data_IF_994011557001
#
_entry.id   IF_994011557001
#
_cell.length_a   1.000
_cell.length_b   1.000
_cell.length_c   1.000
_cell.angle_alpha   90.00
_cell.angle_beta   90.00
_cell.angle_gamma   90.00
#
_symmetry.space_group_name_H-M   'P 1'
#
loop_
_entity.id
_entity.type
_entity.pdbx_description
1 polymer ?
#
# COMPACT_ATOMS: atom_id res chain seq x y z
N UNK A 1 -64.82 36.61 28.86
CA UNK A 1 -63.87 36.54 27.77
C UNK A 1 -62.61 36.08 27.77
N UNK A 2 -62.71 34.68 27.33
CA UNK A 2 -60.97 33.61 27.87
C UNK A 2 -60.83 33.49 26.53
N UNK A 3 -59.73 33.78 25.87
CA UNK A 3 -59.38 33.73 24.67
C UNK A 3 -57.88 31.98 24.72
N UNK A 4 -58.62 30.59 24.10
CA UNK A 4 -58.02 29.99 23.81
C UNK A 4 -56.82 30.37 23.10
N UNK A 5 -55.28 30.06 23.01
CA UNK A 5 -54.59 30.27 22.35
C UNK A 5 -54.21 28.36 22.17
N UNK A 6 -54.13 27.99 20.50
CA UNK A 6 -54.08 27.02 19.70
C UNK A 6 -52.13 27.15 19.56
N UNK A 7 -51.75 26.08 20.09
CA UNK A 7 -50.13 25.95 20.09
C UNK A 7 -50.34 24.68 19.26
N UNK A 8 -49.76 25.16 17.48
CA UNK A 8 -49.54 23.81 16.84
C UNK A 8 -48.46 23.17 17.05
N UNK A 9 -48.45 22.21 17.10
CA UNK A 9 -46.82 20.91 17.50
C UNK A 9 -46.49 21.48 15.64
N UNK A 10 -45.46 21.64 15.62
CA UNK A 10 -45.16 21.31 13.75
C UNK A 10 -44.19 20.07 14.02
N UNK A 11 -44.45 18.67 13.72
CA UNK A 11 -43.55 17.67 13.86
C UNK A 11 -42.55 17.69 12.21
N UNK A 12 -41.08 17.85 12.44
CA UNK A 12 -40.32 17.98 11.43
C UNK A 12 -39.84 16.94 11.80
N UNK A 13 -40.28 15.50 10.48
CA UNK A 13 -40.11 14.85 9.78
C UNK A 13 -38.35 14.75 9.75
N UNK A 14 -37.28 13.89 10.02
CA UNK A 14 -36.24 14.26 9.70
C UNK A 14 -36.24 13.39 8.81
N UNK A 15 -35.90 13.73 7.22
CA UNK A 15 -35.56 12.17 6.16
C UNK A 15 -34.55 11.02 6.36
N UNK A 16 -34.67 10.50 6.21
CA UNK A 16 -33.62 9.72 7.14
C UNK A 16 -32.12 10.00 5.62
N UNK A 17 -31.10 10.47 5.99
CA UNK A 17 -29.77 10.87 4.83
C UNK A 17 -29.53 9.54 4.26
N UNK A 18 -29.26 9.81 3.08
CA UNK A 18 -29.46 8.80 1.89
C UNK A 18 -28.21 8.24 2.45
N UNK A 19 -27.82 7.06 2.84
CA UNK A 19 -25.90 6.86 2.72
C UNK A 19 -25.42 6.74 1.17
N UNK A 20 -24.78 7.70 0.51
CA UNK A 20 -24.09 7.71 -0.30
C UNK A 20 -23.39 6.58 -0.63
N UNK A 21 -23.50 5.68 -1.68
CA UNK A 21 -22.80 4.42 -2.14
C UNK A 21 -21.37 5.54 -2.34
N UNK A 22 -20.26 4.07 -2.14
CA UNK A 22 -19.10 4.23 -1.95
C UNK A 22 -18.84 4.59 -3.30
N UNK A 23 -18.22 5.54 -3.64
CA UNK A 23 -17.36 6.26 -4.98
C UNK A 23 -16.03 5.34 -5.40
N UNK A 24 -16.22 5.29 -6.88
CA UNK A 24 -14.73 4.46 -7.16
C UNK A 24 -13.43 5.69 -7.47
N UNK A 25 -12.85 5.40 -6.85
CA UNK A 25 -11.34 5.93 -6.86
C UNK A 25 -10.29 5.37 -7.71
N UNK A 26 -10.20 6.38 -8.86
CA UNK A 26 -8.83 6.13 -9.54
C UNK A 26 -8.04 7.11 -9.34
N UNK A 27 -7.16 6.39 -9.83
CA UNK A 27 -5.70 7.02 -10.47
C UNK A 27 -4.77 6.81 -11.21
N UNK A 28 -5.09 8.02 -12.49
CA UNK A 28 -4.42 8.06 -14.18
C UNK A 28 -3.00 7.33 -13.89
N UNK A 29 -2.48 7.43 -14.89
CA UNK A 29 -1.12 7.52 -14.72
C UNK A 29 -0.24 8.61 -15.13
N UNK A 30 -0.51 9.79 -15.22
CA UNK A 30 -0.30 11.06 -15.02
C UNK A 30 -0.20 11.59 -13.47
N UNK A 31 -1.65 10.88 -12.91
CA UNK A 31 -1.60 11.55 -11.45
C UNK A 31 -0.64 10.04 -10.76
N UNK A 32 -0.57 9.02 -10.86
CA UNK A 32 0.61 8.48 -10.55
C UNK A 32 2.47 9.30 -10.94
N UNK A 33 2.51 9.42 -12.09
CA UNK A 33 3.78 10.14 -12.50
C UNK A 33 4.00 11.43 -11.35
N UNK A 34 3.12 12.17 -10.97
CA UNK A 34 3.07 13.05 -10.60
C UNK A 34 3.45 12.81 -8.77
N UNK A 35 2.49 12.11 -8.43
CA UNK A 35 2.72 11.51 -7.38
C UNK A 35 4.10 11.27 -6.92
N UNK A 36 4.54 10.30 -7.59
CA UNK A 36 6.16 10.11 -7.55
C UNK A 36 7.38 10.88 -7.53
N UNK A 37 7.09 12.10 -8.98
CA UNK A 37 7.86 12.86 -8.83
C UNK A 37 7.51 13.91 -7.11
N UNK A 38 6.35 13.90 -7.03
CA UNK A 38 6.09 14.95 -5.80
C UNK A 38 7.10 14.07 -4.40
N UNK A 39 6.88 12.73 -4.17
CA UNK A 39 7.32 12.30 -3.50
C UNK A 39 9.39 11.73 -3.06
N UNK A 40 9.17 11.98 -4.78
CA UNK A 40 10.89 11.92 -5.14
C UNK A 40 11.71 13.83 -4.03
N UNK A 41 10.85 14.53 -4.60
CA UNK A 41 11.41 15.86 -4.07
C UNK A 41 11.21 15.94 -2.20
N UNK A 42 10.43 15.66 -1.87
CA UNK A 42 10.67 15.14 -0.70
C UNK A 42 11.35 14.43 0.01
N UNK A 43 11.77 13.57 -0.23
CA UNK A 43 13.23 12.36 -0.09
C UNK A 43 14.06 13.13 0.32
N UNK A 44 14.55 12.80 2.04
CA UNK A 44 15.88 13.78 2.38
C UNK A 44 17.26 13.16 1.44
N UNK A 45 18.33 13.84 1.47
CA UNK A 45 19.63 12.80 1.23
C UNK A 45 19.70 12.01 2.35
N UNK A 46 20.31 10.68 1.87
CA UNK A 46 20.39 9.73 2.36
C UNK A 46 19.19 8.71 2.72
N UNK A 47 17.73 8.91 2.47
CA UNK A 47 16.61 8.59 2.71
C UNK A 47 16.34 7.32 1.19
N UNK A 48 16.60 6.40 1.79
CA UNK A 48 16.45 5.12 0.79
C UNK A 48 15.12 4.44 0.06
N UNK A 49 13.87 4.94 1.43
CA UNK A 49 12.78 3.99 1.35
C UNK A 49 11.64 5.43 1.32
N UNK A 50 10.52 5.11 0.63
CA UNK A 50 9.59 5.80 0.99
C UNK A 50 8.15 5.78 0.66
N UNK A 51 7.54 5.35 1.80
CA UNK A 51 5.86 4.78 1.22
C UNK A 51 4.80 5.67 1.37
N UNK A 52 4.11 6.04 0.50
CA UNK A 52 2.45 6.98 0.17
C UNK A 52 1.65 6.08 0.13
N UNK A 53 0.60 6.58 0.96
CA UNK A 53 -0.90 6.15 -0.04
C UNK A 53 -1.40 6.95 -1.15
N UNK A 54 -1.47 6.11 -1.94
CA UNK A 54 -2.17 6.56 -3.45
C UNK A 54 -3.73 6.28 -3.00
N UNK A 55 -4.22 5.34 -3.14
CA UNK A 55 -5.96 5.30 -2.88
C UNK A 55 -6.04 4.47 -1.92
N UNK A 56 -7.42 5.26 -1.53
CA UNK A 56 -7.77 4.52 0.00
C UNK A 56 -9.38 4.09 -0.38
N UNK A 57 -9.53 2.70 -0.26
CA UNK A 57 -10.76 2.22 0.22
C UNK A 57 -11.00 1.41 1.38
N UNK A 58 -12.09 2.00 2.67
CA UNK A 58 -11.99 1.57 4.15
C UNK A 58 -10.58 1.90 4.55
N UNK A 59 -10.34 0.58 5.33
CA UNK A 59 -8.85 0.47 5.15
C UNK A 59 -8.01 -0.20 4.31
N UNK A 60 -8.26 -0.49 3.29
CA UNK A 60 -7.53 -0.66 2.04
C UNK A 60 -6.88 0.16 1.29
N UNK A 61 -5.21 -0.11 1.23
CA UNK A 61 -4.69 1.02 0.60
C UNK A 61 -4.06 0.59 -0.47
N UNK A 62 -4.14 1.11 -1.83
CA UNK A 62 -2.90 1.02 -2.34
C UNK A 62 -1.98 1.92 -2.27
N UNK A 63 -0.82 1.68 -2.45
CA UNK A 63 0.36 2.79 -2.34
C UNK A 63 1.78 2.99 -3.21
N UNK A 64 2.28 4.11 -3.04
CA UNK A 64 3.33 4.16 -3.94
C UNK A 64 4.32 3.88 -3.04
N UNK A 65 5.73 2.97 -3.38
CA UNK A 65 6.62 2.63 -2.92
C UNK A 65 7.94 2.90 -3.55
N UNK A 66 8.85 3.78 -3.46
CA UNK A 66 9.99 3.93 -3.92
C UNK A 66 11.15 3.63 -3.12
N UNK A 67 12.20 3.17 -3.62
CA UNK A 67 13.07 2.60 -3.14
C UNK A 67 14.20 2.74 -3.55
N UNK A 68 15.55 3.52 -3.11
CA UNK A 68 16.45 3.98 -3.83
C UNK A 68 17.97 2.82 -3.16
N UNK A 69 17.53 2.17 -2.45
CA UNK A 69 18.29 1.38 -1.76
C UNK A 69 17.54 -0.09 -1.39
N UNK A 70 18.31 -1.40 -1.36
CA UNK A 70 17.90 -2.98 -1.15
C UNK A 70 17.24 -2.36 0.37
N UNK A 71 15.65 -3.54 0.79
CA UNK A 71 15.30 -2.92 2.15
C UNK A 71 15.96 -3.90 2.50
N UNK A 72 15.67 -4.20 3.86
CA UNK A 72 15.56 -5.57 4.90
C UNK A 72 14.92 -6.27 4.02
N UNK A 73 15.09 -7.95 3.98
CA UNK A 73 13.93 -9.08 3.25
C UNK A 73 12.79 -9.01 4.47
N UNK A 74 11.82 -9.38 4.01
CA UNK A 74 10.25 -9.51 4.90
C UNK A 74 9.24 -10.57 4.32
N UNK A 75 8.35 -10.92 4.90
CA UNK A 75 7.38 -11.70 4.92
C UNK A 75 5.96 -11.30 5.72
N UNK A 76 5.13 -11.29 5.21
CA UNK A 76 4.17 -10.89 5.45
C UNK A 76 2.84 -12.23 5.69
N UNK A 77 2.76 -12.76 6.85
CA UNK A 77 2.41 -14.22 7.29
C UNK A 77 0.61 -14.16 7.06
N UNK A 78 0.05 -12.89 7.18
CA UNK A 78 -1.47 -13.10 7.11
C UNK A 78 -2.02 -12.31 5.61
N UNK A 79 -0.79 -11.96 5.09
CA UNK A 79 -1.29 -10.85 3.82
C UNK A 79 -0.36 -11.64 2.86
N UNK A 80 -1.10 -11.51 1.49
CA UNK A 80 -0.31 -11.63 0.46
C UNK A 80 -0.22 -10.24 -0.25
N UNK A 81 0.94 -10.02 -0.91
CA UNK A 81 1.57 -8.68 -1.55
C UNK A 81 1.12 -8.69 -3.20
N UNK A 82 0.29 -7.72 -3.39
CA UNK A 82 -0.07 -7.39 -4.91
C UNK A 82 0.73 -6.11 -5.34
N UNK A 83 1.64 -6.06 -6.32
CA UNK A 83 2.58 -4.83 -6.77
C UNK A 83 2.54 -4.91 -8.50
N UNK A 84 2.75 -3.70 -8.84
CA UNK A 84 3.24 -3.51 -10.14
C UNK A 84 4.45 -2.30 -10.20
N UNK A 85 5.15 -2.75 -11.11
CA UNK A 85 6.33 -1.88 -11.06
C UNK A 85 6.23 -1.03 -12.22
N UNK A 86 5.70 0.50 -11.62
CA UNK A 86 5.27 1.79 -12.43
C UNK A 86 6.63 2.33 -12.70
N UNK A 87 8.09 2.89 -12.36
CA UNK A 87 9.01 3.30 -12.52
C UNK A 87 10.37 2.57 -12.02
N UNK A 88 11.59 2.96 -13.09
CA UNK A 88 12.74 2.44 -12.61
C UNK A 88 12.95 0.83 -12.66
N UNK A 89 13.85 0.15 -12.00
CA UNK A 89 14.49 -1.19 -12.38
C UNK A 89 15.11 -1.53 -10.76
N UNK A 90 15.11 -3.02 -11.08
CA UNK A 90 14.93 -3.78 -9.74
C UNK A 90 15.48 -5.59 -9.97
N UNK A 91 15.30 -5.80 -8.77
CA UNK A 91 14.92 -7.26 -8.52
C UNK A 91 13.91 -7.58 -7.95
N UNK A 92 13.18 -8.58 -7.91
CA UNK A 92 12.44 -9.47 -6.70
C UNK A 92 13.39 -10.74 -6.72
N UNK A 93 13.79 -10.61 -4.92
CA UNK A 93 14.43 -11.76 -4.23
C UNK A 93 13.06 -12.58 -3.66
N UNK A 94 12.99 -13.53 -4.00
CA UNK A 94 11.77 -14.19 -2.73
C UNK A 94 12.44 -15.56 -2.86
N UNK A 95 11.47 -16.56 -2.30
CA UNK A 95 11.39 -17.85 -1.27
C UNK A 95 12.56 -18.44 -0.39
N UNK A 96 13.24 -19.17 -0.25
CA UNK A 96 14.23 -19.68 0.88
C UNK A 96 13.56 -19.39 1.93
N UNK A 97 14.58 -19.38 2.69
CA UNK A 97 14.15 -19.10 4.59
C UNK A 97 14.83 -17.80 5.04
N UNK A 98 14.07 -16.81 5.46
CA UNK A 98 14.37 -15.68 6.06
C UNK A 98 15.78 -16.08 7.22
N UNK A 99 16.52 -15.50 7.29
CA UNK A 99 17.73 -15.59 8.39
C UNK A 99 17.68 -14.66 9.67
N UNK A 100 18.21 -15.22 10.89
CA UNK A 100 17.67 -14.00 11.45
C UNK A 100 16.43 -13.55 12.12
N UNK A 101 15.45 -14.17 11.84
CA UNK A 101 14.36 -13.67 12.08
C UNK A 101 13.95 -13.23 13.15
N UNK A 102 13.05 -11.95 13.02
CA UNK A 102 12.23 -11.16 13.97
C UNK A 102 10.91 -10.13 13.76
N UNK A 103 10.18 -10.59 14.41
CA UNK A 103 8.61 -9.85 14.43
C UNK A 103 8.41 -8.59 14.73
N UNK A 104 8.10 -8.07 13.66
CA UNK A 104 7.96 -6.16 13.94
C UNK A 104 6.97 -6.14 14.67
N UNK A 105 6.46 -4.83 15.03
CA UNK A 105 5.56 -5.01 15.76
C UNK A 105 3.97 -4.46 14.63
N UNK A 106 4.12 -4.83 13.61
CA UNK A 106 2.56 -5.15 12.79
C UNK A 106 2.47 -6.47 12.21
N UNK A 107 3.57 -7.30 13.37
CA UNK A 107 3.15 -8.74 12.68
C UNK A 107 3.88 -9.34 11.70
N UNK A 108 5.09 -7.97 10.46
CA UNK A 108 5.90 -8.94 9.85
C UNK A 108 6.97 -9.16 10.08
N UNK A 109 7.20 -10.70 9.27
CA UNK A 109 8.74 -10.85 9.85
C UNK A 109 9.56 -9.92 8.76
N UNK A 110 10.66 -10.04 9.54
CA UNK A 110 12.00 -9.39 8.68
C UNK A 110 13.41 -10.43 9.43
N UNK A 111 14.18 -10.70 8.33
CA UNK A 111 15.25 -10.90 8.36
C UNK A 111 16.52 -10.34 8.08
N UNK A 112 17.86 -10.70 8.07
CA UNK A 112 18.82 -10.06 7.41
C UNK A 112 19.40 -10.74 6.14
N UNK A 113 18.84 -11.42 5.96
CA UNK A 113 19.18 -12.18 4.47
C UNK A 113 18.13 -13.24 4.06
N UNK A 114 18.02 -13.70 2.99
CA UNK A 114 17.28 -15.00 2.76
C UNK A 114 18.34 -15.91 1.95
N UNK A 115 18.13 -16.56 2.64
CA UNK A 115 19.19 -18.14 2.33
C UNK A 115 18.14 -19.23 0.97
N UNK A 116 18.91 -19.42 0.07
CA UNK A 116 17.91 -20.11 -0.71
C UNK A 116 16.87 -20.09 -2.09
N UNK A 117 17.14 -18.45 -1.70
CA UNK A 117 16.50 -16.99 -2.31
C UNK A 117 16.41 -17.63 -3.98
N UNK A 118 15.20 -17.51 -4.66
CA UNK A 118 15.39 -17.01 -6.13
C UNK A 118 15.33 -15.71 -6.30
N UNK A 119 15.75 -15.14 -7.36
CA UNK A 119 15.99 -13.47 -7.98
C UNK A 119 15.62 -13.34 -9.34
N UNK A 120 14.15 -12.72 -9.83
CA UNK A 120 14.21 -12.04 -10.96
C UNK A 120 14.14 -10.47 -11.10
N UNK A 121 14.71 -10.25 -12.32
CA UNK A 121 14.77 -8.58 -12.57
C UNK A 121 13.36 -8.25 -12.71
N UNK A 122 13.47 -6.97 -12.38
CA UNK A 122 12.27 -5.98 -12.49
C UNK A 122 12.26 -4.77 -13.37
N UNK A 123 11.50 -4.47 -14.01
CA UNK A 123 10.85 -3.66 -15.19
C UNK A 123 9.41 -2.98 -14.98
N UNK A 124 9.67 -1.42 -15.55
CA UNK A 124 8.15 -0.82 -15.61
C UNK A 124 7.05 -1.97 -16.59
N UNK A 125 5.85 -1.92 -16.05
CA UNK A 125 4.83 -2.76 -16.20
C UNK A 125 4.70 -4.28 -15.78
N UNK A 126 6.16 -4.85 -15.12
CA UNK A 126 5.85 -5.94 -14.26
C UNK A 126 4.95 -6.09 -13.26
N UNK A 127 4.33 -6.71 -13.19
CA UNK A 127 3.18 -7.29 -12.24
C UNK A 127 3.32 -8.66 -10.80
N UNK A 128 3.21 -8.62 -10.04
CA UNK A 128 3.74 -9.31 -9.23
C UNK A 128 2.68 -9.65 -7.77
N UNK A 129 2.64 -10.80 -7.96
CA UNK A 129 1.59 -11.61 -6.70
C UNK A 129 2.22 -12.26 -5.62
N UNK A 130 2.64 -11.75 -4.61
CA UNK A 130 3.89 -12.55 -3.48
C UNK A 130 2.64 -13.32 -2.73
N UNK A 131 2.75 -14.64 -2.41
CA UNK A 131 1.71 -15.63 -1.50
C UNK A 131 2.07 -15.02 0.31
N UNK A 132 0.85 -14.59 0.53
CA UNK A 132 0.90 -14.58 2.41
C UNK A 132 2.21 -15.77 2.79
N UNK A 133 3.14 -14.93 3.84
CA UNK A 133 4.44 -15.83 4.48
C UNK A 133 5.50 -16.25 3.64
N UNK A 134 5.28 -16.00 1.91
CA UNK A 134 6.55 -15.79 1.88
C UNK A 134 7.78 -14.90 1.71
N UNK A 135 8.94 -14.93 2.26
CA UNK A 135 9.54 -14.40 2.02
C UNK A 135 10.47 -13.97 1.08
N UNK A 136 10.68 -12.66 0.95
CA UNK A 136 11.04 -11.76 -0.18
C UNK A 136 11.39 -10.51 0.37
N UNK A 137 12.09 -9.76 -0.93
CA UNK A 137 12.81 -8.42 -1.31
C UNK A 137 12.72 -7.36 -2.28
N UNK A 138 13.41 -6.59 -1.85
CA UNK A 138 13.27 -6.13 -3.39
C UNK A 138 15.28 -5.18 -3.76
N UNK A 139 15.49 -5.83 -4.59
CA UNK A 139 16.79 -5.14 -5.56
C UNK A 139 16.41 -3.80 -5.98
N UNK A 140 17.44 -3.08 -6.28
CA UNK A 140 17.79 -1.55 -6.80
C UNK A 140 18.48 -1.58 -7.75
N UNK A 141 18.06 -1.52 -9.19
CA UNK A 141 19.09 -0.81 -10.09
C UNK A 141 18.89 0.37 -10.92
N UNK A 142 19.86 1.12 -11.54
CA UNK A 142 19.72 2.21 -12.24
C UNK A 142 18.92 3.46 -10.71
N UNK A 143 19.44 3.39 -9.73
CA UNK A 143 18.98 4.32 -9.10
C UNK A 143 18.16 4.28 -8.10
N UNK A 144 16.63 3.24 -8.53
CA UNK A 144 15.46 3.70 -8.04
C UNK A 144 14.71 2.60 -8.62
N UNK A 145 13.77 1.96 -7.68
CA UNK A 145 12.64 0.82 -8.21
C UNK A 145 11.38 2.02 -7.23
N UNK A 146 10.58 1.95 -8.24
CA UNK A 146 8.94 2.30 -7.55
C UNK A 146 8.01 1.44 -7.93
N UNK A 147 7.11 1.28 -7.04
CA UNK A 147 5.80 -0.01 -7.00
C UNK A 147 4.54 0.77 -6.73
N UNK A 148 4.01 0.25 -7.32
CA UNK A 148 2.12 0.73 -6.60
C UNK A 148 2.17 -1.31 -6.37
N UNK A 149 1.75 -0.94 -4.64
CA UNK A 149 1.33 -2.01 -4.04
C UNK A 149 0.60 -2.18 -3.26
N UNK A 150 -0.52 -3.08 -3.08
CA UNK A 150 -1.63 -3.52 -2.06
C UNK A 150 -1.41 -4.93 -1.10
N UNK A 151 -1.48 -4.72 -0.44
CA UNK A 151 -2.06 -5.59 0.78
C UNK A 151 -3.02 -6.76 1.31
N UNK A 152 -3.28 -7.85 0.83
CA UNK A 152 -4.33 -8.31 0.45
C UNK A 152 -4.42 -9.72 1.71
N UNK A 153 -4.94 -9.49 2.74
CA UNK A 153 -5.73 -10.65 3.76
C UNK A 153 -5.62 -11.50 3.21
N UNK A 154 -5.45 -12.84 3.34
CA UNK A 154 -5.62 -14.02 3.52
C UNK A 154 -6.43 -14.38 4.38
N UNK A 155 -7.73 -15.46 3.91
CA UNK A 155 -8.99 -16.13 4.94
C UNK A 155 -8.05 -17.01 5.77
N UNK A 156 -8.25 -16.75 7.15
CA UNK A 156 -7.46 -18.21 8.07
C UNK A 156 -8.52 -19.56 7.71
#
# INVERSE_FOLDING_TARGET
>A
MSRLALAGLCLLLAAPAASQAPDVILASPSEIEAAVAAMEKEMKPGQNFMWRPLLRGGEKVAALEIWKAPGRPAAHPDEAEYARVVAGSGSLVFGGILVDQVTTPSGMLEGSRIEGATTRPLKPGDTILIPAGMPHGFGVEGGRLVLLGIKVPVAK
#
